data_IF_709696258389
#
_entry.id   IF_709696258389
#
_cell.length_a   1.000
_cell.length_b   1.000
_cell.length_c   1.000
_cell.angle_alpha   90.00
_cell.angle_beta   90.00
_cell.angle_gamma   90.00
#
_symmetry.space_group_name_H-M   'P 1'
#
loop_
_entity.id
_entity.type
_entity.pdbx_description
1 polymer ?
#
# COMPACT_ATOMS: atom_id res chain seq x y z
N UNK A 1 -0.20 0.72 -2.09
CA UNK A 1 0.27 0.20 -1.37
C UNK A 1 1.55 -0.52 -1.25
N UNK A 2 2.59 -0.29 -0.26
CA UNK A 2 3.64 -0.47 -0.73
C UNK A 2 3.79 -1.39 0.96
N UNK A 3 4.86 -2.71 0.43
CA UNK A 3 4.75 -4.10 1.42
C UNK A 3 6.34 -3.99 1.66
N UNK A 4 7.09 -4.95 2.24
CA UNK A 4 8.64 -4.86 2.64
C UNK A 4 9.51 -5.31 1.64
N UNK A 5 8.66 -5.44 0.66
CA UNK A 5 9.74 -5.93 -0.61
C UNK A 5 10.14 -4.26 -1.52
N UNK A 6 9.39 -3.37 -1.52
CA UNK A 6 9.76 -1.95 -1.37
C UNK A 6 10.55 -1.36 -0.74
N UNK A 7 10.59 -1.57 0.49
CA UNK A 7 12.11 -1.47 1.41
C UNK A 7 13.16 -2.20 0.64
N UNK A 8 13.05 -3.42 0.91
CA UNK A 8 14.12 -4.15 0.56
C UNK A 8 15.05 -4.17 -1.23
N UNK A 9 13.97 -3.38 -2.06
CA UNK A 9 14.48 -2.94 -3.55
C UNK A 9 14.92 -1.77 -3.39
N UNK A 10 14.97 -1.12 -2.38
CA UNK A 10 15.54 0.22 -2.49
C UNK A 10 14.71 1.29 -3.10
N UNK A 11 13.10 0.99 -3.55
CA UNK A 11 12.04 1.51 -4.88
C UNK A 11 11.47 3.12 -4.06
N UNK A 12 12.08 3.19 -3.22
CA UNK A 12 11.73 4.71 -2.50
C UNK A 12 11.53 5.91 -3.23
N UNK A 13 12.58 6.26 -4.34
CA UNK A 13 12.63 7.36 -5.33
C UNK A 13 11.43 7.24 -6.08
N UNK A 14 11.35 6.03 -6.50
CA UNK A 14 10.24 5.96 -7.58
C UNK A 14 8.93 5.50 -7.10
N UNK A 15 8.89 5.53 -5.89
CA UNK A 15 7.15 5.43 -5.06
C UNK A 15 7.16 7.04 -4.47
N UNK A 16 7.99 7.65 -4.30
CA UNK A 16 7.77 9.02 -4.38
C UNK A 16 7.42 9.83 -5.53
N UNK A 17 7.82 9.46 -6.65
CA UNK A 17 7.82 10.19 -7.75
C UNK A 17 6.49 10.12 -8.22
N UNK A 18 5.69 8.47 -8.10
CA UNK A 18 5.17 7.88 -8.77
C UNK A 18 3.75 9.07 -8.11
N UNK A 19 3.89 8.96 -6.23
CA UNK A 19 2.91 9.35 -5.67
C UNK A 19 2.75 10.83 -5.79
N UNK A 20 3.56 11.48 -6.06
CA UNK A 20 3.89 13.04 -6.44
C UNK A 20 2.69 13.64 -7.98
N UNK A 21 3.53 13.16 -9.08
CA UNK A 21 2.98 12.87 -10.66
C UNK A 21 1.70 12.51 -10.54
N UNK A 22 1.18 11.46 -9.77
CA UNK A 22 -0.31 10.92 -9.81
C UNK A 22 -1.37 11.95 -8.83
N UNK A 23 -0.43 12.37 -7.82
CA UNK A 23 -0.91 12.54 -6.63
C UNK A 23 -1.35 11.68 -5.85
N UNK A 24 -1.29 10.50 -5.85
CA UNK A 24 -1.93 9.53 -5.13
C UNK A 24 -1.77 8.93 -3.60
N UNK A 25 -2.59 8.73 -3.05
CA UNK A 25 -2.42 8.27 -1.50
C UNK A 25 -1.72 6.77 -1.44
N UNK A 26 -0.58 7.03 -0.28
CA UNK A 26 0.26 5.82 0.46
C UNK A 26 0.13 5.11 1.43
N UNK A 27 -0.27 3.85 1.22
CA UNK A 27 -0.62 3.24 2.09
C UNK A 27 0.55 1.91 2.80
N UNK A 28 0.90 1.86 4.14
CA UNK A 28 2.24 0.68 3.74
C UNK A 28 1.97 -0.59 4.88
N UNK A 29 2.60 -1.55 4.37
CA UNK A 29 2.24 -2.45 5.53
C UNK A 29 2.99 -2.03 6.81
N UNK A 30 3.09 -3.04 8.12
CA UNK A 30 4.39 -2.79 8.73
C UNK A 30 5.50 -2.96 8.08
N UNK A 31 5.74 -3.91 7.12
CA UNK A 31 7.22 -4.09 6.92
C UNK A 31 7.50 -3.26 5.82
N UNK A 32 6.30 -2.31 5.31
CA UNK A 32 6.75 -1.31 4.14
C UNK A 32 6.83 0.10 4.94
N UNK A 33 6.92 -0.12 6.21
CA UNK A 33 7.37 1.62 6.66
C UNK A 33 8.38 1.85 6.03
N UNK A 34 8.78 3.23 5.89
CA UNK A 34 10.15 3.48 5.41
C UNK A 34 10.24 3.44 3.94
N UNK A 35 9.21 2.71 3.33
CA UNK A 35 9.27 3.02 1.86
C UNK A 35 8.78 4.24 1.06
N UNK A 36 8.33 4.71 2.49
CA UNK A 36 7.67 6.19 1.75
C UNK A 36 7.68 6.95 2.77
N UNK A 37 7.47 8.73 2.83
CA UNK A 37 7.96 9.58 3.87
C UNK A 37 6.82 10.24 4.77
N UNK A 38 6.72 9.43 6.30
CA UNK A 38 5.66 9.72 6.98
C UNK A 38 5.49 10.43 7.01
N UNK A 39 6.19 11.81 7.13
CA UNK A 39 5.24 13.21 6.63
C UNK A 39 5.22 13.89 5.60
N UNK A 40 4.98 12.78 4.25
CA UNK A 40 3.93 13.26 2.79
C UNK A 40 2.90 13.42 3.58
N UNK A 41 2.61 14.94 2.39
CA UNK A 41 0.86 14.49 2.38
C UNK A 41 -0.38 13.36 2.15
N UNK A 42 0.40 12.78 1.40
CA UNK A 42 -0.20 11.85 1.02
C UNK A 42 -0.05 10.47 1.27
N UNK A 43 0.77 10.54 2.78
CA UNK A 43 0.67 9.27 3.34
C UNK A 43 -0.10 9.04 4.46
N UNK A 44 -0.84 8.06 4.37
CA UNK A 44 -2.33 7.67 5.18
C UNK A 44 -1.42 7.25 6.07
N UNK A 45 -0.70 6.24 6.11
CA UNK A 45 0.35 5.65 7.26
C UNK A 45 0.22 4.30 7.27
N UNK A 46 -0.04 3.20 8.20
CA UNK A 46 0.26 1.84 7.73
C UNK A 46 -1.99 1.44 7.94
N UNK A 47 -1.97 0.38 7.35
CA UNK A 47 -2.86 -0.45 7.29
C UNK A 47 -2.89 -1.42 8.16
N UNK A 48 -4.22 -2.28 8.47
CA UNK A 48 -4.73 -3.09 9.11
C UNK A 48 -5.68 -3.26 10.56
N UNK A 49 -4.95 -4.03 11.17
CA UNK A 49 -5.99 -4.22 12.39
C UNK A 49 -5.68 -3.32 13.67
N UNK A 50 -4.79 -2.68 13.14
CA UNK A 50 -3.32 -2.02 14.17
C UNK A 50 -3.22 -0.55 13.76
N UNK A 51 -3.77 -0.28 12.11
CA UNK A 51 -3.34 0.83 11.32
C UNK A 51 -4.55 1.45 11.68
N UNK A 52 -3.87 3.09 10.98
CA UNK A 52 -4.83 3.88 10.99
C UNK A 52 -6.27 3.77 9.94
N UNK A 53 -7.09 4.52 10.91
CA UNK A 53 -8.89 4.54 10.17
C UNK A 53 -8.79 4.77 8.71
N UNK A 54 -7.72 5.83 7.91
CA UNK A 54 -7.88 6.65 6.53
C UNK A 54 -6.99 5.99 5.76
N UNK A 55 -5.92 4.60 6.51
CA UNK A 55 -5.34 3.83 5.23
C UNK A 55 -6.72 2.76 5.23
N UNK A 56 -7.13 2.35 5.90
CA UNK A 56 -8.09 1.20 5.99
C UNK A 56 -9.15 1.67 5.29
N UNK A 57 -9.89 2.63 5.34
CA UNK A 57 -10.98 3.17 4.39
C UNK A 57 -10.49 3.50 2.64
N UNK A 58 -9.22 4.24 2.64
CA UNK A 58 -8.87 4.63 1.30
C UNK A 58 -8.41 3.06 0.79
N UNK A 59 -7.94 1.79 1.47
CA UNK A 59 -8.12 1.08 0.62
C UNK A 59 -9.56 0.08 0.24
N UNK A 60 -10.34 0.28 1.34
CA UNK A 60 -11.62 -0.23 1.06
C UNK A 60 -12.55 0.28 -0.29
N UNK A 61 -12.48 0.96 -0.18
CA UNK A 61 -13.45 2.40 -1.37
C UNK A 61 -12.60 2.46 -2.59
N UNK A 62 -11.23 1.98 -2.47
CA UNK A 62 -10.47 2.08 -4.05
C UNK A 62 -11.00 1.46 -4.75
N UNK A 63 -11.19 1.98 -5.89
CA UNK A 63 -11.23 1.19 -7.44
C UNK A 63 -10.42 0.37 -8.29
N UNK A 64 -8.74 1.04 -7.71
CA UNK A 64 -7.58 0.79 -8.15
C UNK A 64 -6.58 0.12 -7.08
N UNK A 65 -5.92 -0.51 -6.72
CA UNK A 65 -4.82 -0.82 -5.85
C UNK A 65 -3.79 -1.55 -6.63
N UNK A 66 -2.60 -0.38 -6.00
CA UNK A 66 -1.36 -1.03 -6.45
C UNK A 66 -0.50 -0.91 -5.86
N UNK A 67 -0.23 -2.69 -5.87
CA UNK A 67 0.76 -3.00 -4.84
C UNK A 67 1.86 -3.07 -5.38
N UNK A 68 2.88 -2.18 -4.54
CA UNK A 68 4.57 -2.31 -4.66
C UNK A 68 5.61 -3.11 -3.67
N UNK A 69 6.04 -4.74 -4.08
CA UNK A 69 7.00 -5.25 -2.88
C UNK A 69 5.78 -5.75 -1.68
N UNK A 70 4.70 -6.39 -2.15
CA UNK A 70 3.83 -6.44 -1.18
C UNK A 70 3.32 -7.88 -1.43
N UNK A 71 3.23 -8.63 0.01
CA UNK A 71 2.54 -9.79 -0.27
C UNK A 71 1.19 -9.79 0.38
N UNK A 72 -0.04 -10.29 -0.45
CA UNK A 72 -1.38 -9.88 0.43
C UNK A 72 -1.07 -11.42 1.10
N UNK A 73 -0.95 -10.79 2.31
CA UNK A 73 -1.34 -11.80 3.51
C UNK A 73 -2.76 -11.77 4.20
N UNK A 74 -3.28 -13.02 4.52
CA UNK A 74 -4.37 -13.57 5.35
C UNK A 74 -4.86 -12.63 6.44
N UNK A 75 -3.49 -12.35 7.23
CA UNK A 75 -4.21 -11.14 8.58
C UNK A 75 -3.73 -10.15 8.14
N UNK A 76 -3.89 -9.71 6.82
CA UNK A 76 -4.08 -8.20 6.57
C UNK A 76 -5.15 -8.30 5.65
N UNK A 77 -5.95 -8.78 4.67
CA UNK A 77 -7.26 -8.80 4.33
C UNK A 77 -8.22 -9.53 5.30
N UNK A 78 -8.34 -10.07 5.86
CA UNK A 78 -8.90 -11.08 6.64
C UNK A 78 -9.93 -11.97 5.77
N UNK A 79 -10.76 -11.18 5.17
CA UNK A 79 -11.93 -11.71 3.99
C UNK A 79 -11.61 -11.04 2.64
N UNK A 80 -10.99 -11.48 1.58
CA UNK A 80 -10.37 -11.03 0.44
C UNK A 80 -11.86 -10.95 -0.53
N UNK A 81 -12.95 -11.75 -0.06
CA UNK A 81 -14.06 -11.21 -1.17
C UNK A 81 -14.91 -10.08 -0.55
N UNK A 82 -14.12 -9.86 0.61
CA UNK A 82 -15.12 -7.93 1.54
C UNK A 82 -13.46 -6.84 1.40
N UNK A 83 -12.54 -7.57 1.09
CA UNK A 83 -11.23 -6.24 1.00
C UNK A 83 -11.04 -5.79 0.00
N UNK A 84 -11.98 -4.41 -0.39
CA UNK A 84 -11.27 -3.80 -1.48
C UNK A 84 -12.25 -4.26 -2.97
N UNK A 85 -13.57 -4.38 -2.68
CA UNK A 85 -14.36 -5.23 -3.50
C UNK A 85 -14.51 -4.90 -4.85
N UNK A 86 -14.12 -3.87 -5.10
CA UNK A 86 -14.23 -3.24 -6.02
C UNK A 86 -13.13 -2.81 -6.81
N UNK A 87 -11.61 -2.71 -5.84
CA UNK A 87 -10.69 -2.50 -6.78
C UNK A 87 -10.11 -3.37 -7.80
N UNK A 88 -9.73 -3.04 -8.62
CA UNK A 88 -8.59 -3.59 -9.72
C UNK A 88 -7.28 -4.00 -8.88
N UNK A 89 -6.66 -4.67 -8.77
CA UNK A 89 -5.34 -4.93 -7.98
C UNK A 89 -4.35 -5.04 -9.58
N UNK A 90 -3.46 -3.99 -9.07
CA UNK A 90 -2.08 -4.20 -10.14
C UNK A 90 -0.90 -4.08 -9.11
N UNK A 91 -0.48 -5.29 -9.59
CA UNK A 91 0.74 -6.42 -8.66
C UNK A 91 2.13 -6.02 -9.06
N UNK A 92 2.73 -5.29 -8.29
CA UNK A 92 4.54 -5.74 -9.03
C UNK A 92 5.34 -6.85 -7.60
N UNK A 93 6.03 -7.68 -7.54
CA UNK A 93 6.58 -8.10 -6.77
C UNK A 93 7.52 -9.04 -7.82
N UNK A 94 8.96 -9.65 -7.34
CA UNK A 94 9.52 -10.18 -7.58
C UNK A 94 9.09 -12.04 -7.32
N UNK A 95 8.23 -12.26 -6.78
CA UNK A 95 7.80 -13.69 -6.75
C UNK A 95 6.59 -13.53 -7.57
N UNK A 96 6.90 -14.40 -8.49
CA UNK A 96 6.09 -14.46 -9.71
C UNK A 96 4.20 -15.50 -9.56
#
# INVERSE_FOLDING_TARGET
YVGGGAVISGAHEHILELADKLNLPVVSTLMGLGAFPGTHKNSLGMLGMHGTYEANMAMHEADLIFGIGVRFDDRTTNNLEKYCPNAKVMHIDIDP
#
